data_IF_116052386175
#
_entry.id   IF_116052386175
#
_cell.length_a   1.000
_cell.length_b   1.000
_cell.length_c   1.000
_cell.angle_alpha   90.00
_cell.angle_beta   90.00
_cell.angle_gamma   90.00
#
_symmetry.space_group_name_H-M   'P 1'
#
loop_
_entity.id
_entity.type
_entity.pdbx_description
1 polymer ?
#
# COMPACT_ATOMS: atom_id res chain seq x y z
N UNK A 1 -15.22 -4.55 25.38
CA UNK A 1 -14.70 -4.43 23.72
C UNK A 1 -13.35 -4.67 23.89
N UNK A 2 -12.36 -5.22 23.57
CA UNK A 2 -11.06 -4.73 23.01
C UNK A 2 -10.55 -3.69 22.21
N UNK A 3 -9.86 -2.58 22.74
CA UNK A 3 -9.59 -2.00 21.58
C UNK A 3 -8.83 -2.26 20.62
N UNK A 4 -9.48 -2.33 19.23
CA UNK A 4 -8.82 -2.89 17.83
C UNK A 4 -7.20 -1.60 18.02
N UNK A 5 -6.23 -2.82 17.30
CA UNK A 5 -5.07 -2.20 17.02
C UNK A 5 -5.00 -1.27 15.81
N UNK A 6 -4.27 -0.18 15.80
CA UNK A 6 -3.85 0.43 14.31
C UNK A 6 -3.10 0.08 13.59
N UNK A 7 -3.16 -0.48 12.19
CA UNK A 7 -2.86 -0.68 11.56
C UNK A 7 -2.98 0.13 9.79
N UNK A 8 -1.59 0.35 9.54
CA UNK A 8 -1.56 0.86 8.32
C UNK A 8 -1.26 -0.08 6.96
N UNK A 9 -2.15 -0.03 6.15
CA UNK A 9 -1.75 -0.33 4.72
C UNK A 9 -1.49 0.46 3.96
N UNK A 10 -0.08 -0.40 3.56
CA UNK A 10 0.29 0.64 2.27
C UNK A 10 0.41 -0.05 0.81
N UNK A 11 -0.33 0.21 0.05
CA UNK A 11 0.00 0.04 -1.27
C UNK A 11 0.04 0.82 -2.57
N UNK A 12 0.82 0.21 -3.82
CA UNK A 12 0.68 1.33 -4.75
C UNK A 12 -0.60 1.10 -5.93
N UNK A 13 -1.85 0.76 -5.08
CA UNK A 13 -2.91 0.82 -5.80
C UNK A 13 -3.56 1.67 -6.12
N UNK A 14 -3.98 2.12 -6.88
CA UNK A 14 -4.82 3.46 -7.67
C UNK A 14 -6.35 3.39 -7.48
N UNK A 15 -6.81 4.43 -6.80
CA UNK A 15 -7.75 4.36 -6.09
C UNK A 15 -8.19 5.92 -7.14
N UNK A 16 -10.15 5.52 -7.14
CA UNK A 16 -10.50 6.58 -8.09
C UNK A 16 -11.70 7.12 -6.55
N UNK A 17 -11.68 8.25 -6.03
CA UNK A 17 -13.04 8.87 -5.47
C UNK A 17 -13.50 9.97 -6.00
N UNK A 18 -15.34 9.65 -5.48
CA UNK A 18 -16.20 10.47 -6.01
C UNK A 18 -16.94 10.30 -5.33
N UNK A 19 -18.55 10.87 -5.31
CA UNK A 19 -19.10 11.50 -4.34
C UNK A 19 -19.67 10.23 -3.77
N UNK A 20 -19.89 8.94 -4.42
CA UNK A 20 -20.07 7.66 -4.41
C UNK A 20 -19.11 6.57 -3.63
N UNK A 21 -18.51 6.92 -3.35
CA UNK A 21 -17.28 6.22 -2.29
C UNK A 21 -15.87 6.07 -3.13
N UNK A 22 -15.24 5.29 -2.55
CA UNK A 22 -13.49 5.17 -3.11
C UNK A 22 -14.09 3.60 -4.27
N UNK A 23 -13.00 3.85 -4.89
CA UNK A 23 -13.44 2.37 -6.19
C UNK A 23 -12.20 1.89 -7.09
N UNK A 24 -11.17 0.64 -6.91
CA UNK A 24 -10.52 0.26 -7.48
C UNK A 24 -10.25 -0.52 -8.40
N UNK A 25 -9.52 -1.12 -9.54
CA UNK A 25 -9.92 -2.33 -10.46
C UNK A 25 -9.82 -3.57 -9.92
N UNK A 26 -8.69 -3.68 -8.78
CA UNK A 26 -8.32 -5.29 -7.92
C UNK A 26 -9.09 -5.84 -7.13
N UNK A 27 -9.86 -6.30 -7.34
CA UNK A 27 -11.03 -7.19 -6.32
C UNK A 27 -9.92 -7.59 -5.39
N UNK A 28 -9.10 -8.17 -5.09
CA UNK A 28 -8.26 -8.45 -3.88
C UNK A 28 -7.50 -7.36 -3.21
N UNK A 29 -6.88 -6.26 -3.65
CA UNK A 29 -6.41 -4.99 -2.95
C UNK A 29 -7.33 -4.75 -2.65
N UNK A 30 -8.83 -4.78 -2.44
CA UNK A 30 -10.09 -4.40 -2.15
C UNK A 30 -10.60 -5.73 -0.88
N UNK A 31 -10.23 -6.66 -1.07
CA UNK A 31 -10.84 -7.71 0.14
C UNK A 31 -9.64 -7.94 1.36
N UNK A 32 -8.39 -7.66 0.80
CA UNK A 32 -7.57 -7.46 2.05
C UNK A 32 -7.52 -6.41 3.11
N UNK A 33 -8.01 -5.10 2.84
CA UNK A 33 -8.16 -4.17 3.44
C UNK A 33 -9.30 -3.98 4.30
N UNK A 34 -10.36 -4.67 3.41
CA UNK A 34 -11.74 -4.68 4.13
C UNK A 34 -11.83 -5.87 5.18
N UNK A 35 -10.88 -6.71 5.12
CA UNK A 35 -11.07 -7.99 5.69
C UNK A 35 -10.28 -7.89 7.22
N UNK A 36 -9.36 -7.30 6.91
CA UNK A 36 -8.22 -6.88 8.16
C UNK A 36 -8.90 -5.80 8.80
N UNK A 37 -9.66 -5.05 8.30
CA UNK A 37 -10.51 -3.97 9.04
C UNK A 37 -11.55 -4.32 10.08
N UNK A 38 -12.19 -5.18 10.34
CA UNK A 38 -12.61 -6.50 11.02
C UNK A 38 -12.25 -6.90 12.14
N UNK A 39 -10.30 -6.89 12.23
CA UNK A 39 -9.86 -7.08 13.39
C UNK A 39 -9.14 -5.73 13.68
N UNK A 40 -8.28 -4.90 13.08
CA UNK A 40 -7.85 -4.00 13.01
C UNK A 40 -8.70 -2.23 12.89
N UNK A 41 -7.95 -1.37 13.04
CA UNK A 41 -8.05 -0.18 12.92
C UNK A 41 -7.51 0.25 11.60
N UNK A 42 -8.03 0.03 10.67
CA UNK A 42 -7.12 -0.05 9.27
C UNK A 42 -7.15 1.58 8.90
N UNK A 43 -5.97 1.95 8.22
CA UNK A 43 -6.07 3.42 7.71
C UNK A 43 -5.41 2.81 5.89
N UNK A 44 -5.67 2.92 5.27
CA UNK A 44 -5.27 2.62 3.44
C UNK A 44 -4.96 3.44 2.94
N UNK A 45 -3.57 3.57 2.64
CA UNK A 45 -2.68 4.61 1.70
C UNK A 45 -2.99 4.26 0.55
N UNK A 46 -2.77 4.71 -0.42
CA UNK A 46 -2.98 4.57 -1.99
C UNK A 46 -3.00 5.71 -2.70
N UNK A 47 -2.63 5.43 -4.10
CA UNK A 47 -2.12 6.20 -4.80
C UNK A 47 -3.72 6.79 -5.76
N UNK A 48 -3.33 7.74 -6.37
CA UNK A 48 -4.82 8.41 -6.99
C UNK A 48 -4.87 7.69 -8.24
N UNK A 49 -6.12 7.03 -8.99
CA UNK A 49 -6.57 6.94 -9.74
C UNK A 49 -7.32 8.52 -10.96
N UNK A 50 -7.51 8.16 -12.13
CA UNK A 50 -7.74 9.01 -13.21
C UNK A 50 -9.34 8.49 -13.58
N UNK A 51 -9.18 6.92 -13.85
CA UNK A 51 -10.69 6.58 -14.14
C UNK A 51 -11.34 6.17 -12.86
N UNK A 52 -12.50 5.72 -13.29
CA UNK A 52 -13.44 4.92 -11.90
C UNK A 52 -13.10 3.65 -12.35
N UNK A 53 -12.66 2.77 -11.21
CA UNK A 53 -12.63 1.67 -11.25
C UNK A 53 -14.21 0.74 -10.93
N UNK A 54 -13.93 -0.86 -11.29
CA UNK A 54 -14.84 -1.25 -11.11
C UNK A 54 -15.48 -1.92 -9.77
N UNK A 55 -14.58 -1.54 -8.66
CA UNK A 55 -15.21 -2.36 -7.55
C UNK A 55 -14.81 -0.94 -6.65
N UNK A 56 -16.34 -0.86 -5.44
CA UNK A 56 -16.52 -0.09 -4.79
C UNK A 56 -15.21 -0.49 -3.14
N UNK A 57 -14.73 -0.03 -2.43
CA UNK A 57 -14.05 -0.09 -1.21
C UNK A 57 -15.14 0.07 -0.09
N UNK A 58 -15.22 -0.58 0.56
CA UNK A 58 -16.15 -0.06 1.54
C UNK A 58 -15.05 0.07 3.21
N UNK A 59 -14.08 0.91 2.88
CA UNK A 59 -13.68 1.22 4.04
C UNK A 59 -13.43 2.90 4.48
N UNK A 60 -13.83 3.06 5.44
CA UNK A 60 -13.87 5.17 5.56
C UNK A 60 -12.53 5.62 5.59
N UNK A 61 -11.50 5.07 6.27
CA UNK A 61 -10.07 5.64 6.52
C UNK A 61 -9.21 5.54 5.28
N UNK A 62 -9.10 5.82 4.18
CA UNK A 62 -8.40 5.88 3.06
C UNK A 62 -7.69 6.81 2.72
N UNK A 63 -6.60 7.17 2.47
CA UNK A 63 -5.39 8.07 2.37
C UNK A 63 -4.95 8.11 0.67
N UNK A 64 -5.66 9.12 -0.10
CA UNK A 64 -5.10 9.18 -1.77
C UNK A 64 -3.97 9.82 -1.85
N UNK A 65 -3.09 9.29 -2.34
CA UNK A 65 -1.83 10.11 -2.77
C UNK A 65 -1.60 10.75 -4.23
N UNK A 66 -1.79 11.73 -4.49
CA UNK A 66 -1.38 12.39 -5.79
C UNK A 66 -0.42 11.97 -6.44
N UNK A 67 1.07 12.16 -5.30
CA UNK A 67 2.42 11.96 -5.86
C UNK A 67 3.20 11.13 -4.59
N UNK A 68 4.56 10.87 -5.22
CA UNK A 68 5.16 10.47 -4.12
C UNK A 68 5.74 10.97 -2.88
N UNK A 69 5.60 12.72 -2.81
CA UNK A 69 5.64 13.24 -1.85
C UNK A 69 4.59 13.66 -0.83
N UNK A 70 3.07 13.09 -1.17
CA UNK A 70 1.77 13.08 -0.79
C UNK A 70 2.27 11.53 0.08
N UNK A 71 2.38 10.97 -0.42
CA UNK A 71 2.39 9.76 -0.34
C UNK A 71 3.38 9.39 1.05
N UNK A 72 4.21 9.73 0.85
CA UNK A 72 5.55 9.50 2.32
C UNK A 72 5.05 10.61 3.43
N UNK A 73 4.31 11.95 3.24
CA UNK A 73 3.76 12.55 4.14
C UNK A 73 2.74 11.96 4.72
N UNK A 74 1.53 11.62 4.32
CA UNK A 74 0.52 9.95 5.12
C UNK A 74 1.22 8.98 5.58
N UNK A 75 2.50 8.78 5.15
CA UNK A 75 3.17 7.52 6.21
C UNK A 75 4.06 8.00 7.07
N UNK A 76 4.39 9.33 7.16
CA UNK A 76 5.18 10.22 8.03
C UNK A 76 4.35 10.55 9.37
N UNK A 77 3.37 10.79 9.07
CA UNK A 77 1.61 11.23 10.15
C UNK A 77 1.57 10.13 10.61
N UNK A 78 1.72 8.59 10.29
CA UNK A 78 1.66 7.88 11.27
C UNK A 78 2.80 7.20 11.82
N UNK A 79 4.04 8.25 11.99
CA UNK A 79 4.71 7.25 12.58
C UNK A 79 5.02 7.39 14.16
N UNK A 80 4.53 8.18 14.80
CA UNK A 80 4.12 9.07 16.21
C UNK A 80 2.99 7.75 16.38
N UNK A 81 2.22 7.18 15.91
CA UNK A 81 1.37 6.40 16.46
C UNK A 81 2.09 4.97 16.67
N UNK A 82 1.42 4.17 17.68
CA UNK A 82 1.87 2.52 17.56
C UNK A 82 1.26 1.65 16.75
N UNK A 83 1.10 2.58 15.60
CA UNK A 83 0.54 1.37 14.45
C UNK A 83 1.19 0.28 13.87
N UNK A 84 1.05 -0.91 13.69
CA UNK A 84 1.59 -2.11 12.74
C UNK A 84 1.51 -1.37 11.30
N UNK A 85 2.33 -1.60 10.53
CA UNK A 85 2.54 -1.36 8.72
C UNK A 85 2.85 -2.79 8.04
N UNK A 86 1.79 -2.91 7.11
CA UNK A 86 1.60 -4.06 6.21
C UNK A 86 1.77 -3.32 4.88
N UNK A 87 2.78 -3.68 3.92
CA UNK A 87 3.43 -3.14 2.92
C UNK A 87 3.20 -4.17 1.82
N UNK A 88 1.97 -3.99 0.82
CA UNK A 88 1.43 -4.92 -0.17
C UNK A 88 2.26 -4.86 -1.33
N UNK A 89 2.67 -5.97 -1.65
CA UNK A 89 3.90 -5.65 -3.07
C UNK A 89 5.04 -4.67 -2.97
N UNK A 90 5.84 -4.92 -3.72
CA UNK A 90 7.33 -4.06 -3.82
C UNK A 90 6.87 -3.60 -5.18
N UNK A 91 6.81 -1.72 -5.13
CA UNK A 91 7.22 -1.63 -6.06
C UNK A 91 8.00 -0.07 -5.59
N UNK A 92 8.02 0.81 -6.70
CA UNK A 92 9.21 1.77 -6.24
C UNK A 92 8.16 3.07 -4.86
N UNK A 93 7.41 2.88 -4.68
CA UNK A 93 6.54 3.64 -3.95
C UNK A 93 6.51 3.09 -2.60
N UNK A 94 6.23 1.38 -2.81
CA UNK A 94 6.33 0.86 -1.61
C UNK A 94 7.71 0.91 -1.31
N UNK A 95 8.16 0.75 -2.06
CA UNK A 95 9.82 0.48 -1.60
C UNK A 95 10.34 1.86 -0.88
N UNK A 96 9.76 2.83 -1.19
CA UNK A 96 10.53 4.18 -0.41
C UNK A 96 9.54 3.96 0.71
N UNK A 97 8.65 3.38 1.09
CA UNK A 97 7.72 3.51 2.30
C UNK A 97 8.37 2.27 2.90
N UNK A 98 9.02 1.45 2.51
CA UNK A 98 9.75 0.63 3.06
C UNK A 98 11.31 0.90 4.05
N UNK A 99 12.34 1.57 2.90
CA UNK A 99 13.17 2.28 3.44
C UNK A 99 12.68 3.08 4.57
N UNK A 100 11.83 4.18 4.25
CA UNK A 100 11.30 5.53 5.33
C UNK A 100 11.10 4.80 6.51
N UNK A 101 10.00 3.63 6.33
CA UNK A 101 9.80 3.06 7.81
C UNK A 101 10.93 2.49 8.39
N UNK A 102 11.96 1.42 7.51
CA UNK A 102 12.70 0.89 8.65
C UNK A 102 13.70 1.94 8.99
N UNK A 103 14.03 3.37 8.37
CA UNK A 103 15.26 4.35 9.04
C UNK A 103 14.49 4.83 10.17
N UNK A 104 13.02 4.91 10.64
CA UNK A 104 12.13 5.24 12.04
C UNK A 104 11.89 4.11 12.73
N UNK A 105 12.72 2.56 12.51
CA UNK A 105 12.54 1.54 12.91
C UNK A 105 11.20 0.86 13.33
N UNK A 106 10.67 0.92 12.30
CA UNK A 106 8.69 1.05 12.72
C UNK A 106 8.73 -1.19 12.22
N UNK A 107 7.83 -1.23 12.91
CA UNK A 107 7.74 -2.72 12.62
C UNK A 107 6.77 -2.96 10.95
N UNK A 108 7.55 -3.68 10.39
CA UNK A 108 6.82 -3.74 8.66
C UNK A 108 6.53 -5.03 8.72
N UNK A 109 5.33 -5.63 8.17
CA UNK A 109 5.15 -6.55 7.54
C UNK A 109 4.83 -6.70 5.85
N UNK A 110 5.70 -7.53 5.27
CA UNK A 110 5.59 -7.65 3.88
C UNK A 110 4.59 -8.79 3.32
N UNK A 111 3.47 -8.31 2.80
CA UNK A 111 2.98 -9.29 1.75
C UNK A 111 2.83 -8.93 0.63
N UNK A 112 3.65 -10.23 -0.04
CA UNK A 112 4.17 -10.58 -1.57
C UNK A 112 2.63 -11.37 -2.04
N UNK A 113 2.68 -10.61 -3.16
CA UNK A 113 1.20 -11.01 -4.18
C UNK A 113 1.37 -11.87 -4.85
N UNK A 114 2.86 -11.98 -5.50
CA UNK A 114 3.57 -12.66 -6.86
C UNK A 114 4.84 -12.78 -6.62
N UNK A 115 5.71 -13.22 -7.42
CA UNK A 115 6.95 -13.35 -8.08
C UNK A 115 7.11 -12.42 -8.69
N UNK A 116 7.49 -10.95 -7.96
CA UNK A 116 7.61 -9.70 -8.95
C UNK A 116 8.51 -9.68 -10.18
N UNK A 117 9.23 -10.73 -9.57
CA UNK A 117 10.74 -10.83 -11.00
C UNK A 117 10.33 -11.06 -12.39
N UNK A 118 9.34 -12.06 -12.54
CA UNK A 118 8.61 -12.28 -13.84
C UNK A 118 7.80 -10.75 -13.82
N UNK A 119 6.92 -10.11 -13.54
CA UNK A 119 6.12 -9.74 -13.52
C UNK A 119 6.41 -8.22 -14.39
N UNK A 120 7.82 -7.92 -13.45
CA UNK A 120 8.73 -6.74 -13.91
C UNK A 120 9.56 -7.04 -15.40
N UNK A 121 10.30 -8.28 -15.40
CA UNK A 121 10.86 -8.36 -16.79
C UNK A 121 9.35 -7.93 -18.04
N UNK A 122 8.18 -8.78 -17.85
CA UNK A 122 7.41 -8.61 -18.96
C UNK A 122 7.10 -7.39 -19.12
N UNK A 123 6.57 -6.06 -17.98
CA UNK A 123 6.10 -4.68 -18.51
C UNK A 123 7.23 -3.74 -18.68
N UNK A 124 8.89 -3.56 -18.28
CA UNK A 124 10.10 -3.17 -18.28
C UNK A 124 11.18 -3.67 -19.17
N UNK A 125 11.48 -5.13 -19.06
CA UNK A 125 12.50 -6.11 -19.97
C UNK A 125 13.25 -6.36 -18.54
N UNK A 126 14.44 -6.85 -19.43
CA UNK A 126 15.32 -7.71 -18.76
C UNK A 126 16.17 -7.13 -17.18
N UNK A 127 16.23 -5.70 -17.77
CA UNK A 127 17.16 -5.02 -16.94
C UNK A 127 16.35 -4.27 -15.93
N UNK A 128 15.20 -4.69 -15.44
CA UNK A 128 14.13 -4.07 -14.32
C UNK A 128 14.50 -5.20 -13.61
N UNK A 129 14.63 -6.74 -13.87
CA UNK A 129 14.41 -7.76 -12.82
C UNK A 129 15.78 -7.65 -11.89
N UNK A 130 17.26 -6.70 -12.13
CA UNK A 130 17.78 -6.43 -11.43
C UNK A 130 17.51 -5.18 -10.22
N UNK A 131 16.79 -4.81 -10.77
CA UNK A 131 16.58 -3.48 -9.88
C UNK A 131 15.28 -3.89 -8.86
N UNK A 132 14.41 -4.95 -9.32
CA UNK A 132 13.92 -5.48 -8.21
C UNK A 132 14.27 -6.49 -7.29
N UNK A 133 14.99 -7.11 -7.61
CA UNK A 133 16.21 -8.29 -6.85
C UNK A 133 16.79 -7.11 -5.79
N UNK A 134 17.02 -6.23 -6.21
CA UNK A 134 17.84 -5.65 -4.96
C UNK A 134 16.79 -4.56 -4.42
N UNK A 135 15.35 -4.68 -4.44
CA UNK A 135 14.59 -3.54 -3.67
C UNK A 135 14.02 -5.03 -3.01
N UNK A 136 13.94 -6.38 -3.63
CA UNK A 136 13.42 -7.36 -2.99
C UNK A 136 14.73 -7.50 -1.72
N UNK A 137 15.95 -7.45 -1.58
CA UNK A 137 16.84 -7.61 -1.17
C UNK A 137 16.94 -6.74 0.25
N UNK A 138 16.32 -5.47 -0.02
CA UNK A 138 16.39 -4.51 0.91
C UNK A 138 15.03 -4.43 1.71
N UNK A 139 14.14 -4.81 1.40
CA UNK A 139 12.63 -5.23 2.19
C UNK A 139 12.81 -6.61 2.77
#
# INVERSE_FOLDING_TARGET
>A
MSKKEDLVIINNEKVFADSSGFHCDNLDLKVVPEELNKHFNVQYIVRKSKKKGGQKINLTNIKIASNIFSFIKFIHKNLKTKSKYLIISITPYTFLACIFLFIFKKKVFLYLWSDGHEEWEHILGKWSVWIFHLMYLIC
#
